data_IF_395836567933
#
_entry.id   IF_395836567933
#
_cell.length_a   1.000
_cell.length_b   1.000
_cell.length_c   1.000
_cell.angle_alpha   90.00
_cell.angle_beta   90.00
_cell.angle_gamma   90.00
#
_symmetry.space_group_name_H-M   'P 1'
#
loop_
_entity.id
_entity.type
_entity.pdbx_description
1 polymer ?
#
# COMPACT_ATOMS: atom_id res chain seq x y z
N UNK A 1 -6.31 0.43 7.87
CA UNK A 1 -7.42 1.75 7.61
C UNK A 1 -5.88 2.59 6.83
N UNK A 2 -4.61 2.83 6.62
CA UNK A 2 -4.57 3.21 5.51
C UNK A 2 -4.95 3.28 4.20
N UNK A 3 -5.26 2.01 3.40
CA UNK A 3 -5.80 2.26 2.29
C UNK A 3 -7.20 3.29 2.15
N UNK A 4 -7.67 3.45 2.93
CA UNK A 4 -8.94 4.25 3.78
C UNK A 4 -8.43 5.78 3.22
N UNK A 5 -7.69 5.98 4.10
CA UNK A 5 -6.77 7.30 3.98
C UNK A 5 -6.11 7.53 3.15
N UNK A 6 -5.60 6.88 2.75
CA UNK A 6 -4.50 7.24 1.22
C UNK A 6 -6.24 7.43 0.37
N UNK A 7 -6.83 6.86 -0.05
CA UNK A 7 -8.23 6.99 -0.91
C UNK A 7 -8.37 8.58 -1.01
N UNK A 8 -9.01 8.59 0.32
CA UNK A 8 -9.34 10.08 0.29
C UNK A 8 -8.25 11.10 0.10
N UNK A 9 -6.81 11.15 0.65
CA UNK A 9 -6.09 12.13 0.42
C UNK A 9 -5.92 11.87 -1.37
N UNK A 10 -5.99 10.96 -2.03
CA UNK A 10 -6.13 11.02 -3.86
C UNK A 10 -7.17 11.28 -4.31
N UNK A 11 -8.39 11.14 -3.51
CA UNK A 11 -9.67 12.15 -4.26
C UNK A 11 -9.23 13.68 -4.04
N UNK A 12 -9.23 13.84 -2.66
CA UNK A 12 -8.70 15.36 -2.38
C UNK A 12 -7.84 16.18 -3.45
N UNK A 13 -6.96 15.34 -3.61
CA UNK A 13 -5.58 15.76 -4.72
C UNK A 13 -6.33 15.73 -6.06
N UNK A 14 -7.12 14.46 -6.34
CA UNK A 14 -7.60 14.68 -7.56
C UNK A 14 -8.73 15.66 -8.12
N UNK A 15 -9.61 16.30 -7.24
CA UNK A 15 -10.67 17.31 -6.86
C UNK A 15 -9.63 18.71 -6.90
N UNK A 16 -8.57 18.83 -6.17
CA UNK A 16 -7.71 20.24 -6.65
C UNK A 16 -6.27 20.01 -7.84
N UNK A 17 -6.74 19.07 -8.66
CA UNK A 17 -5.51 18.78 -9.53
C UNK A 17 -4.56 19.03 -9.07
N UNK A 18 -3.67 18.45 -8.07
CA UNK A 18 -2.71 18.43 -7.51
C UNK A 18 -2.03 17.00 -7.74
N UNK A 19 -0.71 17.00 -8.39
CA UNK A 19 0.10 15.84 -8.32
C UNK A 19 0.54 15.04 -6.82
N UNK A 20 0.20 13.89 -6.68
CA UNK A 20 0.75 13.20 -5.64
C UNK A 20 1.36 11.77 -5.68
N UNK A 21 2.83 11.90 -6.69
CA UNK A 21 3.22 10.36 -7.37
C UNK A 21 3.51 9.71 -5.96
N UNK A 22 3.81 10.00 -5.11
CA UNK A 22 4.34 9.05 -3.79
C UNK A 22 3.25 8.85 -3.18
N UNK A 23 2.26 9.42 -2.77
CA UNK A 23 0.94 9.08 -1.95
C UNK A 23 -0.02 7.92 -3.22
N UNK A 24 -0.35 8.27 -4.12
CA UNK A 24 -0.60 7.39 -4.93
C UNK A 24 0.05 5.97 -5.34
N UNK A 25 2.12 6.03 -5.62
CA UNK A 25 2.20 4.81 -5.21
C UNK A 25 2.42 3.87 -4.24
N UNK A 26 1.85 4.94 -3.26
CA UNK A 26 1.63 4.17 -1.52
C UNK A 26 0.47 3.48 -1.85
N UNK A 27 -0.55 4.27 -1.91
CA UNK A 27 -1.78 3.67 -2.27
C UNK A 27 -1.96 2.05 -3.37
N UNK A 28 -1.53 2.29 -4.36
CA UNK A 28 -1.19 0.87 -4.96
C UNK A 28 -0.52 -0.21 -4.53
N UNK A 29 0.63 0.08 -3.76
CA UNK A 29 1.00 -0.75 -3.08
C UNK A 29 0.42 -1.57 -1.74
N UNK A 30 -0.33 -0.64 -1.18
CA UNK A 30 -1.27 -1.23 -0.05
C UNK A 30 -2.40 -1.69 -0.55
N UNK A 31 -3.16 -1.56 -1.73
CA UNK A 31 -3.87 -1.91 -2.68
C UNK A 31 -3.29 -3.41 -3.47
N UNK A 32 -2.38 -3.40 -3.60
CA UNK A 32 -1.62 -4.52 -4.38
C UNK A 32 -1.09 -5.57 -2.52
N UNK A 33 -1.26 -5.33 -1.59
CA UNK A 33 -0.89 -6.58 -0.36
C UNK A 33 -1.94 -6.64 0.00
N UNK A 34 -3.10 -5.71 0.00
CA UNK A 34 -4.29 -6.11 0.55
C UNK A 34 -4.76 -7.24 -1.02
N UNK A 35 -5.07 -7.27 -2.00
CA UNK A 35 -5.52 -7.95 -2.85
C UNK A 35 -4.35 -9.38 -2.69
N UNK A 36 -3.21 -9.46 -2.48
CA UNK A 36 -2.63 -10.50 -1.85
C UNK A 36 -3.14 -11.19 -0.70
N UNK A 37 -4.17 -11.02 -0.32
CA UNK A 37 -4.37 -11.59 1.14
C UNK A 37 -4.00 -11.23 2.51
N UNK A 38 -3.32 -10.27 2.30
CA UNK A 38 -2.73 -9.50 3.75
C UNK A 38 -3.15 -8.04 3.94
N UNK A 39 -4.33 -8.28 3.90
CA UNK A 39 -5.13 -6.64 4.14
C UNK A 39 -5.51 -6.84 5.79
N UNK A 40 -5.58 -7.92 6.03
CA UNK A 40 -5.59 -7.99 7.83
C UNK A 40 -3.92 -7.88 8.61
N UNK A 41 -3.36 -7.63 7.73
CA UNK A 41 -2.37 -7.49 8.61
C UNK A 41 -1.55 -6.27 9.14
N UNK A 42 -0.62 -6.02 9.64
CA UNK A 42 -0.31 -4.53 9.77
C UNK A 42 0.30 -3.85 8.24
N UNK A 43 0.21 -2.64 8.40
CA UNK A 43 1.09 -2.09 6.82
C UNK A 43 2.05 -1.98 6.44
N UNK A 44 3.29 -2.70 7.48
CA UNK A 44 4.34 -3.22 6.91
C UNK A 44 4.54 -4.27 6.43
N UNK A 45 2.94 -5.40 6.00
CA UNK A 45 2.88 -6.03 4.80
C UNK A 45 3.01 -5.73 3.74
N UNK A 46 2.78 -4.46 3.21
CA UNK A 46 3.23 -3.98 2.21
C UNK A 46 4.77 -4.35 1.40
N UNK A 47 5.87 -4.97 2.58
CA UNK A 47 6.81 -6.07 2.18
C UNK A 47 7.18 -7.07 1.60
N UNK A 48 5.71 -7.54 1.91
CA UNK A 48 5.80 -9.01 1.47
C UNK A 48 4.94 -9.67 -0.17
N UNK A 49 5.00 -7.78 -1.12
CA UNK A 49 4.79 -8.13 -2.15
C UNK A 49 5.79 -8.12 -3.30
N UNK A 50 6.90 -7.73 -2.34
CA UNK A 50 8.02 -7.81 -3.38
C UNK A 50 8.99 -8.89 -3.31
N UNK A 51 9.11 -9.25 -4.08
CA UNK A 51 9.78 -10.43 -4.91
C UNK A 51 11.30 -10.39 -4.60
N UNK A 52 11.80 -11.90 -4.44
CA UNK A 52 13.29 -11.94 -3.95
C UNK A 52 13.52 -10.82 -2.55
N UNK A 53 12.97 -10.81 -2.00
CA UNK A 53 13.30 -10.53 -0.46
C UNK A 53 12.86 -11.27 0.58
N UNK A 54 13.72 -12.02 1.36
CA UNK A 54 14.22 -12.98 2.34
C UNK A 54 13.09 -12.08 3.58
N UNK A 55 12.01 -12.32 4.30
CA UNK A 55 12.11 -11.74 5.74
C UNK A 55 12.19 -12.52 6.72
N UNK A 56 12.83 -11.22 8.42
CA UNK A 56 13.15 -12.26 9.01
C UNK A 56 11.93 -12.87 9.28
N UNK A 57 12.07 -14.37 9.91
CA UNK A 57 10.91 -15.16 10.64
C UNK A 57 10.11 -16.13 9.93
N UNK A 58 10.70 -15.87 8.47
CA UNK A 58 9.83 -16.75 7.46
C UNK A 58 10.64 -18.18 7.28
N UNK A 59 9.91 -19.08 7.75
CA UNK A 59 10.95 -20.66 7.20
C UNK A 59 10.15 -20.94 5.88
N UNK A 60 11.35 -21.18 4.98
CA UNK A 60 10.98 -21.62 3.73
C UNK A 60 10.16 -23.28 3.88
#
# INVERSE_FOLDING_TARGET
>A
IFVKDLGLVNDTARALTFPLPLATTALNMFTSASNAGFGREDDSAVIKIFNGITLPGHKQ
#
